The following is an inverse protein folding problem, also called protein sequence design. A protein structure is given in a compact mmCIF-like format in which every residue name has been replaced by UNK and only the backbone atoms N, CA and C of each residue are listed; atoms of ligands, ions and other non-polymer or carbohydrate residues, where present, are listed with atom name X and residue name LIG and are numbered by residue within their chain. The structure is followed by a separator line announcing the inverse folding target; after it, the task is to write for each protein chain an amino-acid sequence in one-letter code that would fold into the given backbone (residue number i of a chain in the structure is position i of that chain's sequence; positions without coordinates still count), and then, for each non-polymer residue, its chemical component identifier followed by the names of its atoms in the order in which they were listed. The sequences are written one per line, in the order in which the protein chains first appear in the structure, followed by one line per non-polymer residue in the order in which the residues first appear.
data_IF_799096441982
#
_entry.id   IF_799096441982
#
_cell.length_a   1.000
_cell.length_b   1.000
_cell.length_c   1.000
_cell.angle_alpha   90.00
_cell.angle_beta   90.00
_cell.angle_gamma   90.00
#
_symmetry.space_group_name_H-M   'P 1'
#
loop_
_entity.id
_entity.type
_entity.pdbx_description
1 polymer ?
#
# COMPACT_ATOMS: atom_id res chain seq x y z
N UNK A 1 -4.51 -10.83 -9.78
CA UNK A 1 -3.37 -11.59 -9.45
C UNK A 1 -1.99 -10.97 -8.92
N UNK A 2 -0.79 -11.59 -9.20
CA UNK A 2 0.22 -11.11 -9.04
C UNK A 2 0.39 -10.78 -10.49
N UNK A 3 0.22 -11.19 -11.05
CA UNK A 3 0.86 -11.12 -12.82
C UNK A 3 0.06 -9.67 -13.06
N UNK A 4 -1.35 -9.68 -13.04
CA UNK A 4 -2.16 -8.31 -13.29
C UNK A 4 -1.80 -7.63 -12.08
N UNK A 5 -1.46 -7.40 -11.22
CA UNK A 5 -0.89 -6.01 -10.68
C UNK A 5 0.66 -5.71 -11.19
N UNK A 6 1.44 -6.68 -11.47
CA UNK A 6 2.63 -6.44 -11.70
C UNK A 6 2.63 -5.80 -13.64
N UNK A 7 1.32 -6.10 -13.98
CA UNK A 7 1.14 -5.55 -14.98
C UNK A 7 0.59 -4.13 -15.23
N UNK A 8 -0.14 -4.21 -14.34
CA UNK A 8 -0.89 -2.64 -13.78
C UNK A 8 0.11 -1.64 -13.12
N UNK A 9 0.97 -2.11 -12.43
CA UNK A 9 2.25 -0.99 -12.53
C UNK A 9 2.97 -0.79 -13.80
N UNK A 10 3.46 -1.43 -14.36
CA UNK A 10 4.13 -1.12 -15.56
C UNK A 10 3.42 -0.23 -16.24
N UNK A 11 2.39 -0.42 -16.57
CA UNK A 11 0.89 0.52 -17.38
C UNK A 11 1.52 2.08 -16.57
N UNK A 12 1.88 2.43 -15.13
CA UNK A 12 1.68 3.76 -14.43
C UNK A 12 3.08 4.56 -14.96
N UNK A 13 2.89 5.64 -14.51
CA UNK A 13 4.00 6.43 -14.52
C UNK A 13 4.77 6.21 -12.82
N UNK A 14 4.32 6.18 -12.00
CA UNK A 14 4.36 5.85 -10.52
C UNK A 14 4.88 4.63 -10.32
N UNK A 15 4.33 3.14 -11.43
CA UNK A 15 5.26 1.95 -10.93
C UNK A 15 6.06 1.54 -11.54
N UNK A 16 6.68 2.78 -12.66
CA UNK A 16 7.83 2.03 -12.76
C UNK A 16 9.25 1.85 -11.99
N UNK A 17 9.94 1.08 -11.45
CA UNK A 17 11.17 0.74 -10.31
C UNK A 17 9.92 0.49 -9.09
N UNK A 18 8.82 0.29 -9.14
CA UNK A 18 8.05 -0.25 -7.91
C UNK A 18 7.93 -1.83 -8.38
N UNK A 19 8.40 -2.68 -7.23
CA UNK A 19 7.83 -4.16 -6.95
C UNK A 19 6.80 -4.41 -5.96
N UNK A 20 5.78 -5.17 -5.92
CA UNK A 20 4.84 -5.17 -4.57
C UNK A 20 4.93 -7.20 -4.86
N UNK A 21 5.15 -7.63 -3.62
CA UNK A 21 4.89 -9.09 -3.75
C UNK A 21 3.78 -9.01 -2.77
N UNK A 22 2.34 -9.95 -3.25
CA UNK A 22 1.43 -10.15 -2.31
C UNK A 22 1.58 -11.28 -1.29
N UNK A 23 1.70 -11.09 0.04
CA UNK A 23 1.72 -12.29 0.68
C UNK A 23 0.46 -12.47 1.65
N UNK A 24 0.63 -13.36 2.80
CA UNK A 24 -0.80 -13.56 3.54
C UNK A 24 -1.08 -12.09 4.28
N UNK A 25 -1.35 -11.44 4.21
CA UNK A 25 -2.56 -10.54 5.10
C UNK A 25 -2.06 -9.13 4.94
N UNK A 26 -0.52 -9.06 3.79
CA UNK A 26 0.05 -7.98 3.82
C UNK A 26 0.75 -7.86 2.31
N UNK A 27 1.58 -6.63 1.56
CA UNK A 27 2.18 -6.78 0.41
C UNK A 27 3.52 -5.63 0.67
N UNK A 28 4.85 -6.61 0.69
CA UNK A 28 5.93 -6.29 0.48
C UNK A 28 6.12 -5.25 -1.00
N UNK A 29 6.32 -4.24 -0.25
CA UNK A 29 6.62 -2.80 -1.40
C UNK A 29 8.21 -2.62 -1.14
N UNK A 30 8.71 -2.46 -3.11
CA UNK A 30 10.02 -2.19 -2.49
C UNK A 30 10.16 -0.80 -3.77
N UNK A 31 10.71 0.22 -3.60
CA UNK A 31 10.67 0.97 -4.29
C UNK A 31 12.44 1.31 -4.92
N UNK A 32 13.26 1.36 -6.21
CA UNK A 32 13.80 1.63 -6.35
C UNK A 32 14.25 2.98 -7.19
N UNK A 33 13.51 3.34 -7.67
CA UNK A 33 14.07 4.59 -8.78
C UNK A 33 14.03 6.29 -8.31
N UNK A 34 13.86 6.34 -7.10
CA UNK A 34 13.93 7.71 -6.11
C UNK A 34 15.07 7.91 -5.25
N UNK A 35 16.31 7.25 -5.99
CA UNK A 35 17.68 6.83 -4.95
C UNK A 35 17.71 5.76 -4.25
N UNK A 36 17.78 5.96 -3.21
CA UNK A 36 18.06 4.77 -1.96
C UNK A 36 17.05 3.74 -2.36
N UNK A 37 17.11 2.46 -1.86
CA UNK A 37 15.93 1.51 -2.06
C UNK A 37 15.18 1.96 -0.76
N UNK A 38 13.39 1.75 -1.19
CA UNK A 38 12.99 1.55 -0.20
C UNK A 38 11.90 0.41 -0.22
N UNK A 39 11.98 0.05 1.10
CA UNK A 39 11.49 -1.11 1.00
C UNK A 39 10.45 -0.74 2.46
N UNK A 40 8.80 -1.45 2.30
CA UNK A 40 7.94 -1.38 3.57
C UNK A 40 7.09 -2.50 3.09
N UNK A 41 6.43 -3.27 4.43
CA UNK A 41 5.20 -3.79 4.17
C UNK A 41 4.07 -3.00 4.70
N UNK A 42 3.03 -3.01 3.75
CA UNK A 42 1.68 -2.33 3.68
C UNK A 42 0.37 -3.39 4.12
N UNK A 43 -0.10 -3.31 4.75
CA UNK A 43 -1.23 -3.56 5.42
C UNK A 43 -2.75 -2.74 5.29
N UNK A 44 -3.02 -4.11 4.87
CA UNK A 44 -4.90 -3.40 5.31
C UNK A 44 -5.18 -3.35 7.04
N UNK A 45 -5.64 -1.88 7.68
CA UNK A 45 -6.15 -2.42 8.60
C UNK A 45 -7.65 -2.14 8.82
N UNK A 46 -7.98 -1.96 10.03
CA UNK A 46 -9.54 -1.42 10.53
C UNK A 46 -10.24 -0.01 10.21
N UNK A 47 -10.81 -0.15 9.52
CA UNK A 47 -11.33 0.83 9.17
C UNK A 47 -11.84 1.97 10.30
N UNK A 48 -10.93 3.25 10.01
CA UNK A 48 -11.41 4.50 11.29
C UNK A 48 -13.10 5.05 10.61
N UNK A 49 -14.06 5.45 11.69
CA UNK A 49 -15.51 5.76 10.84
C UNK A 49 -14.99 6.60 9.90
N UNK A 50 -15.74 6.89 8.85
CA UNK A 50 -15.81 8.02 8.03
C UNK A 50 -15.03 7.55 6.22
N UNK A 51 -14.33 6.73 6.85
CA UNK A 51 -13.34 6.30 6.29
C UNK A 51 -13.59 4.80 4.98
N UNK A 52 -13.46 4.81 3.72
CA UNK A 52 -13.68 3.58 3.14
C UNK A 52 -12.10 2.65 2.85
N UNK A 53 -11.05 3.00 3.05
CA UNK A 53 -10.34 2.16 3.38
C UNK A 53 -9.08 2.87 4.37
N UNK A 54 -8.33 1.71 5.29
CA UNK A 54 -7.07 2.26 5.74
C UNK A 54 -5.92 1.54 5.62
N UNK A 55 -4.43 1.58 5.78
CA UNK A 55 -3.63 1.31 5.19
C UNK A 55 -2.34 1.14 6.35
N UNK A 56 -2.41 0.60 6.80
CA UNK A 56 -0.45 0.54 7.89
C UNK A 56 0.33 0.48 6.97
N UNK A 57 1.26 0.99 7.47
CA UNK A 57 2.69 0.61 7.07
C UNK A 57 3.60 0.46 7.92
N UNK A 58 4.49 -0.80 7.99
CA UNK A 58 6.03 -1.06 8.84
C UNK A 58 7.08 -1.89 8.32
N UNK A 59 8.08 -2.12 8.61
CA UNK A 59 9.17 -2.46 8.55
C UNK A 59 9.85 -1.81 7.59
N UNK A 60 9.58 -0.36 7.26
CA UNK A 60 10.22 0.39 6.64
C UNK A 60 11.64 0.63 6.60
N UNK A 61 12.40 0.57 5.40
CA UNK A 61 13.47 0.39 5.02
C UNK A 61 14.58 1.45 4.16
N UNK A 62 15.46 2.08 4.31
CA UNK A 62 15.85 2.80 2.99
C UNK A 62 17.39 2.60 3.19
N UNK A 63 17.72 2.20 2.00
CA UNK A 63 19.30 1.91 1.58
C UNK A 63 19.67 1.18 2.25
N UNK A 64 19.10 -0.22 3.14
CA UNK A 64 19.03 -0.72 4.01
C UNK A 64 18.96 -0.78 5.36
N UNK A 65 18.48 0.75 5.93
CA UNK A 65 18.80 1.35 6.88
C UNK A 65 17.18 1.36 7.65
N UNK A 66 17.24 0.37 8.60
CA UNK A 66 15.84 0.42 9.39
C UNK A 66 15.29 2.30 9.70
N UNK A 67 14.18 2.59 9.11
CA UNK A 67 13.28 3.86 9.24
C UNK A 67 12.84 3.78 10.79
N UNK A 68 12.61 4.84 12.24
CA UNK A 68 12.46 4.57 12.89
C UNK A 68 10.71 4.94 13.06
N UNK A 69 10.17 3.92 13.63
CA UNK A 69 8.66 4.16 13.14
C UNK A 69 7.98 5.63 13.44
N UNK A 70 8.09 6.48 14.34
CA UNK A 70 7.40 8.02 14.22
C UNK A 70 7.66 8.44 13.03
N UNK A 71 9.06 8.42 12.09
CA UNK A 71 9.12 8.94 10.45
C UNK A 71 8.37 8.13 9.96
N UNK A 72 8.18 6.47 9.79
CA UNK A 72 6.81 5.77 9.05
C UNK A 72 5.80 6.37 9.47
N UNK A 73 4.94 6.52 10.19
CA UNK A 73 3.86 7.03 10.65
C UNK A 73 3.60 8.71 10.12
N UNK A 74 4.88 9.28 10.12
CA UNK A 74 4.78 11.10 9.41
C UNK A 74 4.29 10.71 8.13
N UNK A 75 5.00 9.64 7.18
CA UNK A 75 4.72 9.41 6.17
C UNK A 75 3.60 8.91 5.75
N UNK A 76 3.12 7.88 6.64
CA UNK A 76 1.98 7.51 6.36
C UNK A 76 0.77 8.57 6.30
N UNK A 77 0.71 9.35 7.49
CA UNK A 77 -0.48 10.07 7.46
C UNK A 77 -0.19 11.21 6.11
N UNK A 78 0.94 12.08 6.10
CA UNK A 78 1.14 13.18 4.91
C UNK A 78 1.20 12.22 3.42
N UNK A 79 1.27 11.06 3.20
CA UNK A 79 1.11 10.46 1.49
C UNK A 79 -0.64 9.56 1.83
N UNK A 80 -1.06 9.35 2.84
CA UNK A 80 -2.06 8.36 3.03
C UNK A 80 -3.17 9.14 1.96
N UNK A 81 -3.14 7.83 0.77
CA UNK A 81 -3.97 8.20 -0.57
C UNK A 81 -5.76 7.93 0.11
N UNK A 82 -5.51 7.60 0.98
CA UNK A 82 -7.17 7.09 1.74
C UNK A 82 -7.47 8.90 1.88
N UNK A 83 -6.90 9.76 2.26
CA UNK A 83 -7.65 11.12 2.30
C UNK A 83 -7.47 11.85 0.56
N UNK A 84 -7.53 10.94 -0.42
CA UNK A 84 -8.15 11.50 -1.54
C UNK A 84 -9.40 10.70 -1.79
N UNK A 85 -9.81 9.64 -1.17
CA UNK A 85 -11.22 9.20 -1.34
C UNK A 85 -11.82 9.42 -0.37
N UNK A 86 -11.84 10.20 0.85
CA UNK A 86 -12.74 10.65 2.00
C UNK A 86 -13.48 11.80 0.80
N UNK A 87 -12.56 11.94 -0.10
CA UNK A 87 -13.29 13.35 -0.77
C UNK A 87 -14.31 13.11 -2.07
N UNK A 88 -14.38 11.74 -2.19
CA UNK A 88 -15.71 11.53 -3.38
C UNK A 88 -16.97 11.73 -2.47
N UNK A 89 -17.77 12.41 -3.36
CA UNK A 89 -19.50 13.23 -2.80
C UNK A 89 -20.02 11.71 -2.59
N UNK A 90 -20.09 10.42 -2.96
CA UNK A 90 -20.45 9.58 -3.14
C UNK A 90 -19.79 8.61 -1.83
N UNK A 91 -20.97 8.09 -0.94
CA UNK A 91 -20.25 6.93 0.11
C UNK A 91 -19.71 5.45 -0.35
N UNK A 92 -18.57 5.52 -1.22
CA UNK A 92 -17.80 4.34 -1.86
C UNK A 92 -17.89 3.48 -0.45
N UNK A 93 -18.86 2.56 -0.54
CA UNK A 93 -18.66 0.99 0.46
C UNK A 93 -17.80 0.35 -0.31
N UNK A 94 -16.64 -0.18 0.30
CA UNK A 94 -15.40 -1.10 -0.57
C UNK A 94 -16.63 -2.14 0.03
N UNK A 95 -16.23 -3.29 -0.86
CA UNK A 95 -16.40 -4.63 -0.24
C UNK A 95 -14.78 -5.43 0.47
N UNK A 96 -15.09 -6.25 0.94
CA UNK A 96 -14.18 -7.09 1.75
C UNK A 96 -12.68 -6.98 0.99
N UNK A 97 -11.70 -6.63 1.33
CA UNK A 97 -10.64 -6.61 0.72
C UNK A 97 -9.83 -7.74 1.80
N UNK A 98 -9.12 -9.06 0.74
CA UNK A 98 -7.92 -9.71 1.49
C UNK A 98 -7.35 -9.95 0.90
N UNK A 99 -5.35 -9.48 0.87
CA UNK A 99 -4.47 -10.18 0.66
C UNK A 99 -4.43 -11.10 0.75
N UNK A 100 -3.90 -12.24 -0.12
CA UNK A 100 -3.53 -13.39 0.01
C UNK A 100 -2.25 -13.57 -0.83
N UNK A 101 -1.24 -14.94 -0.61
CA UNK A 101 -0.36 -15.17 -1.49
C UNK A 101 -0.18 -14.59 -3.09
N UNK A 102 0.12 -13.94 -3.75
CA UNK A 102 -0.41 -13.85 -5.10
C UNK A 102 -1.30 -13.52 -5.59
N UNK A 103 -2.45 -12.69 -4.67
CA UNK A 103 -3.38 -12.29 -4.75
C UNK A 103 -4.83 -11.81 -3.94
N UNK A 104 -5.22 -10.44 -4.97
CA UNK A 104 -5.85 -9.54 -3.80
C UNK A 104 -7.45 -10.71 -4.27
N UNK A 105 -8.10 -10.95 -2.72
CA UNK A 105 -9.32 -11.60 -2.83
C UNK A 105 -10.83 -10.28 -2.42
N UNK A 106 -11.62 -9.73 -2.86
CA UNK A 106 -12.61 -8.33 -3.60
C UNK A 106 -13.90 -8.77 -3.03
N UNK A 107 -14.90 -9.30 -1.92
CA UNK A 107 -16.11 -9.09 -1.64
C UNK A 107 -16.55 -10.77 -1.75
N UNK A 108 -15.80 -11.46 -0.94
CA UNK A 108 -15.92 -13.03 -0.40
C UNK A 108 -17.02 -13.65 -1.53
#
# INVERSE_FOLDING_TARGET
TQADLDQFLRGQPAGTGVTVRLEAGRADVRVNRLGPTIEAQVRLVARPAGRPLALGIDGVRVGGVAVPQFLTEWIVRHFDPTLALERLEELVTIASIRIMPGRIEIGS
#
